data_IF_271913931510
#
_entry.id   IF_271913931510
#
_cell.length_a   1.000
_cell.length_b   1.000
_cell.length_c   1.000
_cell.angle_alpha   90.00
_cell.angle_beta   90.00
_cell.angle_gamma   90.00
#
_symmetry.space_group_name_H-M   'P 1'
#
loop_
_entity.id
_entity.type
_entity.pdbx_description
1 polymer ?
#
# COMPACT_ATOMS: atom_id res chain seq x y z
N UNK A 1 -3.34 4.25 12.93
CA UNK A 1 -3.81 2.88 13.89
C UNK A 1 -5.13 2.67 14.49
N UNK A 2 -5.15 3.27 15.41
CA UNK A 2 -6.54 3.20 16.50
C UNK A 2 -7.96 3.32 15.10
N UNK A 3 -7.89 4.32 14.27
CA UNK A 3 -9.82 4.50 13.39
C UNK A 3 -9.64 2.91 12.74
N UNK A 4 -8.09 2.31 12.48
CA UNK A 4 -8.40 1.21 11.74
C UNK A 4 -9.02 0.24 12.25
N UNK A 5 -8.26 -0.15 13.97
CA UNK A 5 -8.86 -0.68 14.61
C UNK A 5 -10.26 -0.84 15.23
N UNK A 6 -10.96 0.23 15.05
CA UNK A 6 -12.21 0.52 15.50
C UNK A 6 -13.15 0.36 14.43
N UNK A 7 -12.85 0.69 12.96
CA UNK A 7 -13.69 0.38 11.90
C UNK A 7 -13.76 -0.83 11.73
N UNK A 8 -12.91 -2.25 11.71
CA UNK A 8 -12.71 -3.77 11.51
C UNK A 8 -12.99 -4.16 12.48
N UNK A 9 -12.87 -3.71 13.70
CA UNK A 9 -13.06 -4.67 15.42
C UNK A 9 -14.31 -5.78 15.18
N UNK A 10 -13.93 -7.23 15.25
CA UNK A 10 -15.24 -7.93 15.34
C UNK A 10 -14.89 -8.61 13.96
N UNK A 11 -14.50 -7.77 13.00
CA UNK A 11 -14.33 -8.67 11.52
C UNK A 11 -14.12 -10.37 11.65
N UNK A 12 -14.55 -10.92 10.30
CA UNK A 12 -14.30 -12.45 10.95
C UNK A 12 -14.05 -12.79 9.08
N UNK A 13 -13.15 -14.10 9.16
CA UNK A 13 -13.74 -14.72 7.61
C UNK A 13 -15.04 -15.42 8.00
N UNK A 14 -15.71 -15.70 6.93
CA UNK A 14 -17.17 -16.40 6.55
C UNK A 14 -16.94 -17.34 7.69
N UNK A 15 -17.61 -18.19 8.18
CA UNK A 15 -17.42 -19.16 9.04
C UNK A 15 -17.94 -20.51 8.53
N UNK A 16 -18.15 -20.67 7.24
CA UNK A 16 -17.66 -21.57 5.87
C UNK A 16 -16.58 -21.28 5.27
N UNK A 17 -15.93 -20.47 5.69
CA UNK A 17 -14.21 -20.25 4.78
C UNK A 17 -13.09 -21.15 4.89
N UNK A 18 -12.64 -22.11 3.78
CA UNK A 18 -11.87 -22.90 3.86
C UNK A 18 -10.76 -22.65 3.51
N UNK A 19 -10.39 -21.67 3.26
CA UNK A 19 -9.65 -21.58 1.98
C UNK A 19 -8.84 -22.38 1.30
N UNK A 20 -7.87 -21.41 0.34
CA UNK A 20 -7.67 -22.64 -0.61
C UNK A 20 -7.16 -23.83 -0.28
N UNK A 21 -7.43 -24.91 0.50
CA UNK A 21 -7.26 -26.19 1.59
C UNK A 21 -5.23 -26.42 1.11
N UNK A 22 -4.39 -25.50 0.63
CA UNK A 22 -2.87 -25.88 0.59
C UNK A 22 -2.01 -25.03 0.90
N UNK A 23 -2.35 -23.38 1.08
CA UNK A 23 -1.45 -22.52 1.84
C UNK A 23 -2.15 -22.02 3.58
N UNK A 24 -3.51 -22.51 4.00
CA UNK A 24 -3.10 -22.49 5.14
C UNK A 24 -4.06 -23.53 5.60
N UNK A 25 -3.66 -23.94 6.82
CA UNK A 25 -3.93 -25.21 7.81
C UNK A 25 -5.46 -24.66 8.48
N UNK A 26 -5.96 -25.28 8.76
CA UNK A 26 -7.38 -25.82 9.53
C UNK A 26 -7.13 -24.42 10.87
N UNK A 27 -5.70 -24.75 11.46
CA UNK A 27 -5.79 -23.77 12.81
C UNK A 27 -5.69 -22.41 12.39
N UNK A 28 -5.06 -22.38 11.07
CA UNK A 28 -5.08 -20.77 10.62
C UNK A 28 -6.28 -20.33 10.29
N UNK A 29 -6.79 -20.62 9.29
CA UNK A 29 -8.37 -20.71 8.89
C UNK A 29 -9.03 -20.30 10.19
N UNK A 30 -9.51 -21.36 11.03
CA UNK A 30 -10.06 -20.84 12.32
C UNK A 30 -9.45 -19.46 13.11
N UNK A 31 -8.14 -19.11 13.09
CA UNK A 31 -8.03 -17.97 13.85
C UNK A 31 -8.77 -16.75 12.91
N UNK A 32 -8.73 -16.70 11.57
CA UNK A 32 -9.32 -16.11 10.78
C UNK A 32 -11.06 -15.75 11.02
N UNK A 33 -11.80 -17.02 11.14
CA UNK A 33 -13.16 -16.89 11.97
C UNK A 33 -13.55 -16.18 12.83
N UNK A 34 -11.96 -16.67 13.91
CA UNK A 34 -12.45 -16.29 15.14
C UNK A 34 -12.35 -14.51 15.22
N UNK A 35 -13.71 -13.69 16.03
CA UNK A 35 -12.97 -12.53 15.66
C UNK A 35 -12.11 -11.59 16.91
N UNK A 36 -11.13 -10.73 16.80
CA UNK A 36 -10.80 -10.01 18.04
C UNK A 36 -9.29 -10.69 18.84
N UNK A 37 -9.09 -12.35 18.14
CA UNK A 37 -8.20 -12.49 18.28
C UNK A 37 -6.97 -12.44 17.59
N UNK A 38 -5.83 -12.24 17.93
CA UNK A 38 -4.24 -12.20 17.70
C UNK A 38 -4.20 -12.71 16.57
N UNK A 39 -3.60 -12.23 15.56
CA UNK A 39 -2.76 -13.39 14.35
C UNK A 39 -0.99 -13.03 14.20
N UNK A 40 -1.13 -14.48 13.99
CA UNK A 40 0.32 -14.39 13.74
C UNK A 40 1.10 -13.71 12.76
N UNK A 41 1.89 -12.49 12.89
CA UNK A 41 2.71 -11.57 12.04
C UNK A 41 2.95 -12.25 10.91
N UNK A 42 3.19 -13.52 10.43
CA UNK A 42 3.49 -13.79 9.28
C UNK A 42 2.14 -14.17 8.64
N UNK A 43 1.13 -14.34 9.39
CA UNK A 43 -0.15 -15.36 8.79
C UNK A 43 -1.24 -13.80 8.56
N UNK A 44 -0.74 -12.65 8.93
CA UNK A 44 -1.23 -11.32 8.54
C UNK A 44 -0.60 -11.29 7.09
N UNK A 45 0.72 -11.46 6.98
CA UNK A 45 1.80 -10.68 5.52
C UNK A 45 0.94 -11.80 4.42
N UNK A 46 1.28 -12.84 4.90
CA UNK A 46 0.74 -13.96 3.96
C UNK A 46 -0.63 -14.22 2.99
N UNK A 47 -1.33 -13.86 4.33
CA UNK A 47 -3.08 -13.53 4.44
C UNK A 47 -2.95 -12.60 3.17
N UNK A 48 -2.98 -11.53 3.28
CA UNK A 48 -2.53 -10.25 2.05
C UNK A 48 -2.51 -10.49 1.25
N UNK A 49 -0.60 -10.92 1.10
CA UNK A 49 -0.29 -11.39 -0.03
C UNK A 49 -0.99 -12.42 -1.53
N UNK A 50 -2.01 -13.28 -0.77
CA UNK A 50 -2.43 -14.14 -1.52
C UNK A 50 -3.52 -13.63 -2.33
N UNK A 51 -3.48 -14.32 -3.58
CA UNK A 51 -4.38 -13.77 -4.61
C UNK A 51 -5.94 -14.22 -4.61
N UNK A 52 -6.77 -13.59 -4.61
CA UNK A 52 -8.16 -13.57 -4.77
C UNK A 52 -8.87 -15.24 -4.03
N UNK A 53 -8.60 -15.72 -5.09
CA UNK A 53 -9.27 -16.91 -5.86
C UNK A 53 -8.80 -18.38 -4.37
N UNK A 54 -7.29 -17.53 -3.23
CA UNK A 54 -6.87 -18.84 -2.59
C UNK A 54 -8.83 -18.44 -1.35
N UNK A 55 -9.38 -17.65 -1.71
CA UNK A 55 -10.47 -17.35 0.01
C UNK A 55 -11.96 -17.20 -0.92
N UNK A 56 -12.70 -18.07 -0.05
CA UNK A 56 -14.05 -18.12 -0.68
C UNK A 56 -14.56 -16.63 -0.85
N UNK A 57 -14.39 -15.80 0.48
CA UNK A 57 -14.41 -14.16 0.38
C UNK A 57 -13.48 -13.49 0.62
N UNK A 58 -12.73 -13.04 -0.53
CA UNK A 58 -11.68 -12.95 -0.24
C UNK A 58 -11.34 -11.02 0.67
N UNK A 59 -12.73 -10.13 -0.05
CA UNK A 59 -12.89 -8.94 1.08
C UNK A 59 -13.13 -9.18 2.61
N UNK A 60 -13.89 -10.27 3.17
CA UNK A 60 -14.01 -10.28 4.37
C UNK A 60 -12.68 -10.64 4.83
N UNK A 61 -12.06 -11.82 4.33
CA UNK A 61 -10.36 -11.79 4.63
C UNK A 61 -9.16 -10.84 5.10
N UNK A 62 -9.31 -9.97 4.15
CA UNK A 62 -9.01 -8.50 4.23
C UNK A 62 -9.54 -7.48 5.21
N UNK A 63 -10.25 -7.39 5.52
CA UNK A 63 -11.21 -7.00 6.48
C UNK A 63 -10.64 -7.21 7.70
N UNK A 64 -10.87 -9.07 8.04
CA UNK A 64 -10.48 -9.33 9.36
C UNK A 64 -8.82 -9.33 9.84
N UNK A 65 -7.99 -8.95 8.89
CA UNK A 65 -6.19 -8.72 8.84
C UNK A 65 -5.70 -7.27 8.88
N UNK A 66 -6.53 -6.57 8.37
CA UNK A 66 -6.25 -5.30 8.26
C UNK A 66 -5.88 -4.43 9.69
N UNK A 67 -6.56 -4.70 10.39
CA UNK A 67 -5.90 -3.90 12.04
C UNK A 67 -4.42 -4.19 12.22
N UNK A 68 -4.10 -5.64 11.65
CA UNK A 68 -2.54 -6.13 12.31
C UNK A 68 -2.04 -5.47 10.80
N UNK A 69 -2.25 -5.90 9.85
CA UNK A 69 -1.82 -5.69 8.46
C UNK A 69 -1.20 -4.20 8.57
N UNK A 70 -2.02 -3.09 8.94
CA UNK A 70 -1.63 -1.53 8.98
C UNK A 70 -0.43 -1.59 9.69
N UNK A 71 -0.12 -2.41 10.84
CA UNK A 71 1.15 -2.10 11.92
C UNK A 71 2.23 -2.78 11.22
N UNK A 72 2.08 -4.23 10.27
CA UNK A 72 3.34 -4.83 9.67
C UNK A 72 3.92 -3.88 9.04
N UNK A 73 2.66 -2.74 7.73
CA UNK A 73 2.76 -2.20 7.24
C UNK A 73 3.96 -0.83 7.76
N UNK A 74 3.43 -0.26 8.65
CA UNK A 74 4.13 0.48 9.40
C UNK A 74 5.34 0.37 9.65
N UNK A 75 5.63 -1.12 10.34
CA UNK A 75 6.96 -1.33 11.08
C UNK A 75 8.13 -1.34 10.57
N UNK A 76 7.74 -1.84 8.76
CA UNK A 76 8.84 -1.83 7.64
C UNK A 76 9.00 -3.55 7.04
N UNK A 77 7.46 -3.52 6.69
CA UNK A 77 6.98 -4.88 6.24
C UNK A 77 8.20 -5.43 4.60
N UNK A 78 8.74 -6.77 4.73
CA UNK A 78 8.96 -6.78 3.56
C UNK A 78 7.90 -7.16 1.94
N UNK A 79 7.98 -6.93 1.00
CA UNK A 79 7.22 -7.20 -0.35
C UNK A 79 5.87 -6.37 0.60
N UNK A 80 5.84 -4.82 1.00
CA UNK A 80 4.36 -4.24 1.34
C UNK A 80 3.75 -4.06 -0.07
N UNK A 81 4.56 -3.73 -1.03
CA UNK A 81 3.40 -3.29 -2.45
C UNK A 81 2.60 -5.19 -2.73
N UNK A 82 3.02 -6.18 -3.07
CA UNK A 82 2.29 -7.48 -2.53
C UNK A 82 0.78 -7.62 -1.63
N UNK A 83 1.41 -7.07 -0.36
CA UNK A 83 0.26 -6.67 0.79
C UNK A 83 -0.46 -5.78 0.30
N UNK A 84 -0.27 -4.56 0.01
CA UNK A 84 -0.78 -3.60 -0.81
C UNK A 84 -1.89 -4.12 -2.14
N UNK A 85 -1.09 -4.95 -2.66
CA UNK A 85 -2.42 -5.46 -3.98
C UNK A 85 -3.41 -6.07 -3.47
N UNK A 86 -3.80 -6.80 -2.36
CA UNK A 86 -4.46 -7.98 -1.60
C UNK A 86 -5.75 -6.67 -1.36
N UNK A 87 -4.94 -5.69 -0.60
CA UNK A 87 -6.20 -4.96 -0.21
C UNK A 87 -6.91 -4.30 -1.16
N UNK A 88 -5.89 -3.90 -2.50
CA UNK A 88 -6.94 -3.43 -3.65
C UNK A 88 -8.27 -4.58 -4.73
N UNK A 89 -7.21 -5.56 -4.72
CA UNK A 89 -8.03 -6.85 -5.08
C UNK A 89 -9.31 -6.84 -4.18
N UNK A 90 -9.42 -6.63 -2.83
CA UNK A 90 -10.50 -6.80 -2.09
C UNK A 90 -11.20 -5.37 -2.55
N UNK A 91 -11.12 -4.68 -3.00
CA UNK A 91 -11.84 -3.42 -3.80
C UNK A 91 -12.57 -2.25 -2.49
N UNK A 92 -11.22 -2.45 -1.56
CA UNK A 92 -11.24 -1.34 0.14
C UNK A 92 -11.86 0.34 -0.75
N UNK A 93 -11.56 1.19 -1.36
CA UNK A 93 -12.02 1.74 -1.82
C UNK A 93 -13.89 2.02 -2.15
N UNK A 94 -14.64 0.77 -2.37
CA UNK A 94 -16.17 0.59 -2.04
C UNK A 94 -16.55 0.18 -1.10
N UNK A 95 -15.95 -0.38 0.11
CA UNK A 95 -16.43 -0.69 0.88
C UNK A 95 -16.96 0.76 1.81
N UNK A 96 -17.79 0.34 2.69
CA UNK A 96 -18.39 1.08 4.06
C UNK A 96 -18.07 2.65 4.27
N UNK A 97 -18.09 3.87 4.42
CA UNK A 97 -17.57 5.14 4.17
C UNK A 97 -16.99 5.00 5.46
N UNK A 98 -16.73 4.27 6.58
CA UNK A 98 -16.19 4.39 7.72
C UNK A 98 -15.19 3.71 7.62
N UNK A 99 -14.97 2.41 6.64
CA UNK A 99 -13.79 1.45 6.36
C UNK A 99 -12.87 2.20 5.40
N UNK A 100 -13.43 2.71 4.33
CA UNK A 100 -12.51 3.10 3.49
C UNK A 100 -12.26 4.42 3.71
N UNK A 101 -12.94 5.29 4.74
CA UNK A 101 -12.22 6.62 5.21
C UNK A 101 -11.09 6.34 6.29
N UNK A 102 -11.12 5.01 7.06
CA UNK A 102 -10.25 4.69 8.18
C UNK A 102 -8.46 3.94 7.05
N UNK A 103 -8.83 3.23 5.60
CA UNK A 103 -8.08 2.76 5.15
C UNK A 103 -7.11 3.90 4.80
N UNK A 104 -7.80 4.97 3.61
CA UNK A 104 -7.39 5.99 3.45
C UNK A 104 -6.37 6.75 4.49
N UNK A 105 -7.26 7.05 5.03
CA UNK A 105 -6.25 7.82 6.63
C UNK A 105 -5.25 7.86 7.26
N UNK A 106 -5.25 6.13 7.27
CA UNK A 106 -4.01 5.07 7.58
C UNK A 106 -2.67 5.27 6.28
N UNK A 107 -3.65 5.60 4.78
CA UNK A 107 -2.50 5.49 3.60
C UNK A 107 -1.52 6.83 4.05
N UNK A 108 -2.52 8.02 3.90
CA UNK A 108 -2.18 9.18 3.82
C UNK A 108 -1.45 9.32 5.03
N UNK A 109 -1.70 9.20 6.34
CA UNK A 109 -1.05 9.57 7.92
C UNK A 109 0.78 8.71 7.39
N UNK A 110 0.52 7.65 6.94
CA UNK A 110 1.95 6.69 6.63
C UNK A 110 2.82 7.40 5.60
N UNK A 111 2.37 7.73 4.15
CA UNK A 111 3.12 8.45 3.30
C UNK A 111 3.50 9.49 3.80
N UNK A 112 2.69 10.35 4.31
CA UNK A 112 3.17 11.96 5.11
C UNK A 112 4.63 11.73 6.43
N UNK A 113 4.39 10.58 6.93
CA UNK A 113 5.36 10.16 7.94
C UNK A 113 6.28 9.68 7.22
N UNK A 114 6.13 8.67 6.40
CA UNK A 114 7.93 8.67 5.53
C UNK A 114 8.07 9.59 4.86
N UNK A 115 7.58 10.62 4.20
CA UNK A 115 8.22 12.03 3.81
C UNK A 115 9.11 12.68 4.81
N UNK A 116 8.88 12.28 6.13
CA UNK A 116 9.39 13.75 6.90
C UNK A 116 10.09 12.31 8.23
N UNK A 117 10.70 11.74 7.52
CA UNK A 117 10.94 10.98 8.85
C UNK A 117 12.42 10.59 7.87
N UNK A 118 13.87 10.95 8.17
CA UNK A 118 14.87 11.31 7.87
C UNK A 118 15.19 9.45 7.26
N UNK A 119 14.92 8.59 8.24
CA UNK A 119 14.95 6.91 7.83
C UNK A 119 13.58 6.22 8.58
N UNK A 120 12.68 6.05 7.29
CA UNK A 120 11.46 5.72 7.76
C UNK A 120 12.13 4.13 8.15
N UNK A 121 11.42 3.34 8.47
CA UNK A 121 11.00 1.58 8.41
C UNK A 121 10.75 1.12 7.25
N UNK A 122 9.93 1.52 6.51
CA UNK A 122 10.27 1.60 4.96
C UNK A 122 10.94 2.41 4.36
N UNK A 123 11.70 2.23 3.10
CA UNK A 123 12.21 3.29 2.34
C UNK A 123 10.67 3.76 1.27
N UNK A 124 11.26 4.73 1.27
CA UNK A 124 10.17 6.31 0.88
C UNK A 124 9.76 5.83 -0.70
N UNK A 125 10.71 5.35 -1.27
CA UNK A 125 9.40 4.55 -3.07
C UNK A 125 8.95 3.06 -2.90
N UNK A 126 9.56 2.23 -1.73
CA UNK A 126 9.00 1.57 -1.11
C UNK A 126 7.17 1.73 -1.13
N UNK A 127 6.96 2.38 -0.05
CA UNK A 127 6.03 2.86 0.43
C UNK A 127 5.23 3.91 -0.46
N UNK A 128 5.56 4.33 -1.28
CA UNK A 128 5.02 5.06 -2.34
C UNK A 128 4.53 4.15 -3.26
N UNK A 129 5.07 3.47 -3.57
CA UNK A 129 4.65 2.11 -4.73
C UNK A 129 3.63 1.36 -4.09
N UNK A 130 3.85 0.69 -2.83
CA UNK A 130 2.54 0.37 -1.63
C UNK A 130 1.58 1.51 -1.95
N UNK A 131 1.18 2.32 -1.41
CA UNK A 131 0.50 3.36 -1.51
C UNK A 131 -0.77 3.44 -2.73
N UNK A 132 0.31 3.57 -3.91
CA UNK A 132 -0.17 3.53 -5.73
C UNK A 132 -0.52 2.59 -5.35
N UNK A 133 -0.02 1.19 -5.05
CA UNK A 133 -0.73 0.07 -5.49
C UNK A 133 -1.83 -0.32 -4.85
N UNK A 134 -2.19 0.20 -3.54
CA UNK A 134 -3.25 0.28 -2.95
C UNK A 134 -4.45 0.58 -3.75
N UNK A 135 -3.82 2.17 -3.63
CA UNK A 135 -4.96 2.73 -4.29
C UNK A 135 -5.20 2.65 -5.92
N UNK A 136 -4.92 2.05 -6.56
CA UNK A 136 -4.56 2.02 -7.98
C UNK A 136 -4.50 3.76 -8.41
N UNK A 137 -3.90 4.48 -7.93
CA UNK A 137 -3.68 5.73 -8.76
C UNK A 137 -2.52 6.53 -7.86
N UNK A 138 -2.05 7.38 -8.64
CA UNK A 138 -0.04 7.58 -8.17
C UNK A 138 -0.43 9.17 -7.74
N UNK A 139 -1.80 10.07 -8.58
CA UNK A 139 -2.39 11.43 -7.84
C UNK A 139 -2.01 12.14 -6.59
N UNK A 140 -2.97 11.67 -5.75
CA UNK A 140 -2.94 12.02 -4.06
C UNK A 140 -1.52 11.99 -3.20
N UNK A 141 -0.59 10.93 -4.18
CA UNK A 141 0.62 10.40 -3.53
C UNK A 141 1.64 11.70 -4.16
N UNK A 142 1.78 11.50 -5.18
CA UNK A 142 2.75 12.85 -6.01
C UNK A 142 2.20 14.27 -5.44
N UNK A 143 1.02 14.81 -5.05
CA UNK A 143 0.79 15.93 -4.99
C UNK A 143 0.95 16.30 -3.35
N UNK A 144 0.71 14.98 -2.65
CA UNK A 144 1.27 15.00 -1.07
C UNK A 144 2.96 15.42 -1.56
N UNK A 145 3.95 14.90 -1.89
CA UNK A 145 5.04 14.82 -2.32
C UNK A 145 5.76 15.89 -2.65
N UNK A 146 4.94 16.50 -3.25
CA UNK A 146 4.85 17.80 -4.07
C UNK A 146 4.55 19.11 -3.15
N UNK A 147 3.63 18.75 -2.00
CA UNK A 147 3.71 19.67 -0.58
C UNK A 147 4.69 19.78 0.29
N UNK A 148 5.68 18.76 0.34
CA UNK A 148 6.93 18.52 1.72
C UNK A 148 8.36 19.13 0.77
N UNK A 149 8.39 20.13 0.59
CA UNK A 149 9.56 20.68 0.03
C UNK A 149 10.84 20.92 1.46
N UNK A 150 10.79 20.26 2.50
CA UNK A 150 11.80 20.16 3.33
C UNK A 150 12.82 19.42 2.42
N UNK A 151 14.40 19.63 3.37
CA UNK A 151 15.49 18.98 2.99
C UNK A 151 15.21 17.17 2.98
N UNK A 152 14.46 16.82 3.94
CA UNK A 152 14.20 15.36 4.00
C UNK A 152 13.06 14.69 2.74
N UNK A 153 12.31 15.46 2.42
CA UNK A 153 11.61 15.07 1.59
C UNK A 153 12.19 14.93 -0.13
N UNK A 154 13.20 16.20 -0.27
CA UNK A 154 14.30 16.46 -1.25
C UNK A 154 15.02 15.06 -1.52
N UNK A 155 15.81 14.86 -0.54
CA UNK A 155 16.74 13.52 0.02
C UNK A 155 16.22 12.15 -0.64
N UNK A 156 14.85 11.91 -0.50
CA UNK A 156 13.83 11.16 -0.44
C UNK A 156 13.90 11.18 -1.89
N UNK A 157 12.99 12.10 -2.64
CA UNK A 157 13.34 12.22 -3.67
C UNK A 157 14.33 11.59 -4.84
N UNK A 158 15.40 12.24 -4.28
CA UNK A 158 16.72 11.82 -4.80
C UNK A 158 16.75 10.46 -5.13
N UNK A 159 16.68 9.61 -4.21
CA UNK A 159 16.71 7.96 -3.40
C UNK A 159 15.93 7.56 -4.32
N UNK A 160 14.43 7.91 -4.34
CA UNK A 160 13.38 7.05 -5.41
C UNK A 160 14.02 7.69 -6.54
N UNK A 161 14.46 8.57 -7.42
CA UNK A 161 14.66 8.51 -8.59
C UNK A 161 16.06 7.61 -8.96
N UNK A 162 16.82 7.65 -7.85
CA UNK A 162 18.03 6.49 -8.09
C UNK A 162 17.92 4.75 -7.79
N UNK A 163 16.25 4.82 -7.36
CA UNK A 163 15.71 3.50 -6.93
C UNK A 163 14.93 3.05 -8.32
N UNK A 164 14.45 4.07 -9.18
CA UNK A 164 13.45 3.80 -10.21
C UNK A 164 14.63 4.18 -12.01
N UNK A 165 15.63 3.81 -11.43
CA UNK A 165 16.86 4.25 -12.35
C UNK A 165 16.88 3.48 -13.80
N UNK A 166 16.28 1.81 -13.76
CA UNK A 166 16.08 0.95 -14.84
C UNK A 166 14.80 1.45 -14.89
N UNK A 167 13.32 1.91 -14.45
CA UNK A 167 12.33 1.68 -14.83
C UNK A 167 12.32 3.23 -15.79
N UNK A 168 13.04 4.12 -15.35
CA UNK A 168 12.94 5.17 -16.12
C UNK A 168 13.60 5.33 -17.19
N UNK A 169 14.59 4.24 -17.47
CA UNK A 169 15.42 4.29 -18.55
C UNK A 169 14.88 3.41 -19.88
N UNK A 170 13.73 2.56 -18.85
CA UNK A 170 12.45 1.81 -20.05
C UNK A 170 11.21 2.29 -19.98
N UNK A 171 10.30 1.27 -21.11
CA UNK A 171 8.60 1.59 -20.80
C UNK A 171 8.33 0.79 -19.21
N UNK A 172 9.17 -0.23 -19.08
CA UNK A 172 8.77 -1.07 -17.27
C UNK A 172 8.34 -0.15 -16.01
N UNK A 173 7.44 -0.62 -15.31
CA UNK A 173 7.08 0.20 -14.63
C UNK A 173 7.35 -0.36 -12.96
N UNK A 174 7.56 0.34 -11.95
CA UNK A 174 8.02 -0.24 -11.07
C UNK A 174 6.72 -0.88 -10.35
N UNK A 175 5.75 -0.79 -10.45
CA UNK A 175 4.28 -1.47 -9.64
C UNK A 175 3.73 -2.69 -10.33
N UNK A 176 4.72 -3.75 -9.96
CA UNK A 176 4.68 -5.23 -10.29
C UNK A 176 3.96 -5.86 -9.88
N UNK A 177 3.37 -5.16 -8.37
CA UNK A 177 1.91 -5.75 -7.94
C UNK A 177 1.00 -5.02 -8.40
N UNK A 178 0.54 -4.06 -9.18
CA UNK A 178 -0.40 -3.20 -9.94
C UNK A 178 -2.11 -4.39 -10.01
N UNK A 179 -3.08 -3.85 -9.27
CA UNK A 179 -4.35 -4.32 -9.26
C UNK A 179 -5.11 -3.87 -10.34
N UNK A 180 -5.46 -4.50 -11.36
CA UNK A 180 -5.60 -3.29 -12.73
C UNK A 180 -5.04 -4.40 -14.10
N UNK A 181 -5.28 -3.51 -15.22
CA UNK A 181 -5.18 -3.53 -16.72
C UNK A 181 -3.61 -3.11 -16.43
N UNK A 182 -2.85 -3.81 -17.54
CA UNK A 182 -1.61 -2.95 -17.85
C UNK A 182 -1.39 -1.68 -18.50
N UNK A 183 -2.72 -0.96 -18.89
CA UNK A 183 -2.92 -0.07 -19.46
C UNK A 183 -3.20 1.26 -17.96
N UNK A 184 -3.50 0.66 -17.66
CA UNK A 184 -3.70 1.04 -15.80
C UNK A 184 -2.60 1.77 -15.47
N UNK A 185 -1.50 0.73 -15.44
CA UNK A 185 -0.62 0.11 -14.79
C UNK A 185 0.67 1.59 -15.71
N UNK A 186 0.91 0.93 -16.88
CA UNK A 186 1.18 2.12 -17.52
C UNK A 186 1.10 3.67 -17.48
N UNK A 187 -0.16 3.76 -17.44
CA UNK A 187 -0.75 5.17 -17.37
C UNK A 187 0.04 6.13 -15.82
N UNK A 188 -0.18 5.31 -14.68
CA UNK A 188 0.08 5.70 -13.60
C UNK A 188 1.52 5.97 -13.98
N UNK A 189 2.54 4.73 -14.39
CA UNK A 189 4.12 4.96 -14.18
C UNK A 189 4.05 6.33 -15.36
N UNK A 190 3.67 6.71 -16.14
CA UNK A 190 3.74 8.32 -17.25
C UNK A 190 3.28 8.98 -16.49
N UNK A 191 2.25 9.39 -15.44
CA UNK A 191 1.90 10.71 -15.00
C UNK A 191 3.16 10.86 -13.53
N UNK A 192 3.62 9.57 -13.25
CA UNK A 192 5.16 9.96 -12.27
C UNK A 192 6.18 10.47 -12.90
N UNK A 193 6.43 9.81 -14.37
CA UNK A 193 7.68 10.23 -15.36
C UNK A 193 7.29 11.39 -15.33
N UNK A 194 6.21 11.95 -15.58
CA UNK A 194 6.09 13.48 -16.24
C UNK A 194 6.51 14.24 -15.41
N UNK A 195 5.55 14.12 -13.75
CA UNK A 195 5.77 14.57 -12.64
C UNK A 195 7.15 14.65 -12.42
N UNK A 196 8.30 13.83 -12.77
CA UNK A 196 9.76 13.72 -12.19
C UNK A 196 10.53 14.76 -13.05
N UNK A 197 9.95 15.18 -14.48
CA UNK A 197 10.41 15.57 -15.08
C UNK A 197 10.03 17.38 -15.04
N UNK A 198 8.89 17.53 -14.41
CA UNK A 198 8.40 19.05 -14.02
C UNK A 198 9.08 19.52 -12.59
N UNK A 199 9.46 18.34 -11.94
CA UNK A 199 10.36 18.69 -10.68
C UNK A 199 11.44 18.94 -10.85
N UNK A 200 12.32 18.25 -12.05
CA UNK A 200 13.85 18.69 -12.71
C UNK A 200 13.38 19.99 -13.26
N UNK A 201 12.78 20.82 -14.09
CA UNK A 201 12.87 22.18 -14.00
C UNK A 201 13.06 22.71 -13.77
N UNK A 202 11.74 22.77 -11.99
CA UNK A 202 11.24 23.78 -11.24
C UNK A 202 12.84 23.82 -10.31
N UNK A 203 13.83 22.84 -10.47
CA UNK A 203 15.36 23.13 -9.73
C UNK A 203 15.90 23.89 -10.98
N UNK A 204 15.92 23.49 -12.18
CA UNK A 204 16.68 24.50 -13.03
C UNK A 204 16.38 25.94 -13.10
N UNK A 205 15.27 26.53 -12.55
CA UNK A 205 15.33 27.79 -12.53
C UNK A 205 15.52 28.64 -11.49
N UNK A 206 17.09 28.99 -11.09
CA UNK A 206 17.18 29.74 -9.95
C UNK A 206 16.33 30.94 -9.38
N UNK A 207 16.22 31.05 -8.06
CA UNK A 207 15.06 32.41 -7.77
C UNK A 207 16.06 33.50 -8.46
N UNK A 208 15.37 33.99 -9.33
CA UNK A 208 15.27 35.01 -10.29
C UNK A 208 14.14 35.83 -10.44
N UNK A 209 13.24 36.59 -9.36
CA UNK A 209 12.87 38.09 -9.15
C UNK A 209 12.60 38.62 -7.82
#
# INVERSE_FOLDING_TARGET
MARVAMAFGGMTAQADETGCGRCFDEVEVELLRTPDVPLPTDLVGRVAQKEPFHWDDQPAIIRRVLPQLVVVLAEGAVESALMARGLAAAGWSRWPREQTGAVAGFLEAWWTQALRMKSPPTPVCEVFETCVTASSSVAPWLARWEAETGPVARHHLTESVGWWREELASDDSPFWWWWGTAAEERAAWHEVKTWLAAQTQATMVPDGL
#
